data_IF_631684510597
#
_entry.id   IF_631684510597
#
_cell.length_a   1.000
_cell.length_b   1.000
_cell.length_c   1.000
_cell.angle_alpha   90.00
_cell.angle_beta   90.00
_cell.angle_gamma   90.00
#
_symmetry.space_group_name_H-M   'P 1'
#
loop_
_entity.id
_entity.type
_entity.pdbx_description
1 polymer ?
#
# COMPACT_ATOMS: atom_id res chain seq x y z
N UNK A 1 -10.97 25.94 10.25
CA UNK A 1 -9.51 26.17 9.77
C UNK A 1 -8.84 25.60 8.93
N UNK A 2 -8.87 25.03 7.64
CA UNK A 2 -7.85 24.02 7.01
C UNK A 2 -6.41 25.01 7.04
N UNK A 3 -5.18 25.05 7.59
CA UNK A 3 -4.44 25.61 7.78
C UNK A 3 -3.87 25.75 6.60
N UNK A 4 -3.46 27.05 6.23
CA UNK A 4 -2.74 27.32 4.66
C UNK A 4 -1.32 26.63 4.24
N UNK A 5 -1.35 25.44 4.65
CA UNK A 5 0.24 24.69 4.20
C UNK A 5 0.11 24.53 2.66
N UNK A 6 1.61 24.97 2.88
CA UNK A 6 1.78 25.04 1.00
C UNK A 6 2.46 23.22 0.30
N UNK A 7 1.35 22.76 0.10
CA UNK A 7 1.33 21.03 -0.78
C UNK A 7 2.43 21.53 -1.87
N UNK A 8 2.81 20.31 -1.96
CA UNK A 8 3.15 19.96 -3.29
C UNK A 8 1.94 19.61 -4.48
N UNK A 9 1.67 20.48 -6.11
CA UNK A 9 1.34 19.79 -6.38
C UNK A 9 0.51 18.76 -7.20
N UNK A 10 -0.33 18.54 -7.45
CA UNK A 10 -0.44 17.38 -8.34
C UNK A 10 0.45 16.57 -9.35
N UNK A 11 0.61 17.82 -10.33
CA UNK A 11 1.79 17.34 -11.24
C UNK A 11 3.14 17.36 -11.11
N UNK A 12 3.61 17.92 -9.87
CA UNK A 12 4.55 17.70 -9.25
C UNK A 12 4.59 16.13 -8.76
N UNK A 13 3.90 15.59 -7.88
CA UNK A 13 3.74 14.60 -7.34
C UNK A 13 3.75 13.30 -8.36
N UNK A 14 3.28 13.60 -9.14
CA UNK A 14 3.02 12.95 -10.72
C UNK A 14 4.37 12.76 -11.15
N UNK A 15 5.17 13.67 -11.83
CA UNK A 15 6.43 13.68 -12.39
C UNK A 15 7.43 12.93 -11.41
N UNK A 16 6.97 13.48 -9.73
CA UNK A 16 8.21 12.47 -9.22
C UNK A 16 7.55 11.15 -9.24
N UNK A 17 6.26 10.48 -9.25
CA UNK A 17 5.98 9.29 -9.43
C UNK A 17 6.46 9.02 -10.45
N UNK A 18 6.03 9.39 -11.41
CA UNK A 18 6.98 8.69 -12.98
C UNK A 18 8.67 8.48 -12.85
N UNK A 19 9.30 9.35 -12.70
CA UNK A 19 10.70 9.62 -12.29
C UNK A 19 11.09 8.13 -11.25
N UNK A 20 10.25 7.98 -10.17
CA UNK A 20 10.44 6.85 -9.11
C UNK A 20 10.11 5.42 -10.17
N UNK A 21 9.11 5.82 -10.19
CA UNK A 21 8.38 4.64 -11.36
C UNK A 21 9.48 4.03 -12.32
N UNK A 22 10.41 4.96 -12.98
CA UNK A 22 11.23 4.39 -14.13
C UNK A 22 12.50 4.28 -13.75
N UNK A 23 12.68 4.76 -12.44
CA UNK A 23 14.01 3.88 -11.75
C UNK A 23 13.99 2.91 -10.74
N UNK A 24 12.75 2.53 -10.37
CA UNK A 24 12.57 1.15 -10.07
C UNK A 24 12.70 0.02 -10.97
N UNK A 25 11.75 0.29 -12.22
CA UNK A 25 12.13 -0.50 -13.54
C UNK A 25 13.47 -0.63 -13.92
N UNK A 26 14.37 -0.17 -14.08
CA UNK A 26 15.45 0.03 -14.58
C UNK A 26 16.68 -0.23 -13.21
N UNK A 27 16.96 0.85 -12.77
CA UNK A 27 17.86 0.97 -11.45
C UNK A 27 17.84 0.06 -10.73
N UNK A 28 16.20 0.17 -9.93
CA UNK A 28 15.73 -1.16 -8.99
C UNK A 28 15.94 -2.29 -9.31
N UNK A 29 15.54 -2.61 -10.27
CA UNK A 29 15.02 -4.05 -11.04
C UNK A 29 16.77 -4.66 -11.11
N UNK A 30 17.57 -3.94 -11.91
CA UNK A 30 18.70 -4.18 -11.96
C UNK A 30 19.57 -4.33 -10.67
N UNK A 31 19.40 -4.00 -9.44
CA UNK A 31 20.26 -3.87 -7.79
C UNK A 31 19.59 -4.98 -7.46
N UNK A 32 17.99 -5.23 -7.81
CA UNK A 32 17.43 -6.41 -7.08
C UNK A 32 18.07 -7.89 -7.62
N UNK A 33 18.69 -7.81 -9.18
CA UNK A 33 19.07 -8.52 -9.69
C UNK A 33 20.26 -9.58 -9.42
N UNK A 34 20.69 -8.43 -8.68
CA UNK A 34 21.97 -9.14 -7.99
C UNK A 34 21.85 -9.60 -6.61
N UNK A 35 22.01 -8.90 -5.50
CA UNK A 35 21.24 -9.45 -4.33
C UNK A 35 20.05 -8.59 -4.02
N UNK A 36 18.80 -9.64 -3.85
CA UNK A 36 17.84 -8.87 -3.27
C UNK A 36 17.38 -7.78 -2.19
N UNK A 37 18.36 -8.42 -1.10
CA UNK A 37 18.12 -8.09 0.09
C UNK A 37 18.79 -6.37 -0.14
N UNK A 38 19.84 -6.68 -0.54
CA UNK A 38 20.72 -5.23 -1.21
C UNK A 38 19.89 -4.37 -2.20
N UNK A 39 19.56 -4.65 -2.90
CA UNK A 39 18.69 -4.20 -4.01
C UNK A 39 17.17 -3.66 -3.37
N UNK A 40 16.65 -4.28 -2.57
CA UNK A 40 15.82 -3.36 -1.40
C UNK A 40 16.04 -2.40 -1.17
N UNK A 41 17.00 -2.50 -0.22
CA UNK A 41 17.69 -1.49 0.27
C UNK A 41 18.07 -0.06 -0.48
N UNK A 42 18.64 -0.06 -1.47
CA UNK A 42 18.99 0.32 -2.21
C UNK A 42 17.67 0.89 -3.21
N UNK A 43 16.48 0.27 -3.65
CA UNK A 43 15.17 0.70 -3.73
C UNK A 43 14.31 1.52 -2.78
N UNK A 44 14.60 0.86 -1.31
CA UNK A 44 13.89 1.88 -0.66
C UNK A 44 14.29 3.05 -0.55
N UNK A 45 15.75 3.11 0.04
CA UNK A 45 16.23 4.53 0.85
C UNK A 45 17.11 5.05 -0.62
N UNK A 46 17.35 4.79 -1.84
CA UNK A 46 18.23 5.31 -2.88
C UNK A 46 17.17 5.94 -3.85
N UNK A 47 15.46 5.14 -4.13
CA UNK A 47 15.25 5.48 -5.53
C UNK A 47 13.99 5.73 -4.34
N UNK A 48 13.43 5.62 -3.58
CA UNK A 48 11.98 5.62 -2.90
C UNK A 48 12.26 7.15 -2.42
N UNK A 49 12.81 7.11 -1.09
CA UNK A 49 12.86 8.10 0.08
C UNK A 49 14.00 8.83 -0.58
N UNK A 50 15.00 9.05 -0.69
CA UNK A 50 15.79 9.83 -0.94
C UNK A 50 15.29 11.02 -2.04
N UNK A 51 14.59 10.29 -3.18
CA UNK A 51 13.98 11.67 -4.28
C UNK A 51 13.18 12.35 -3.67
N UNK A 52 12.28 11.92 -3.07
CA UNK A 52 10.81 11.96 -2.12
C UNK A 52 11.18 13.09 -1.22
N UNK A 53 12.45 13.12 0.04
CA UNK A 53 12.75 13.50 0.62
C UNK A 53 13.59 15.34 0.43
N UNK A 54 14.54 15.31 -1.05
CA UNK A 54 14.98 15.95 -1.41
C UNK A 54 14.20 16.85 -2.07
N UNK A 55 13.40 16.44 -2.84
CA UNK A 55 11.99 16.96 -3.64
C UNK A 55 11.60 17.95 -2.71
N UNK A 56 10.80 17.67 -1.35
CA UNK A 56 10.46 18.33 -0.75
C UNK A 56 11.17 19.84 0.00
N UNK A 57 12.23 18.93 0.20
CA UNK A 57 13.51 20.04 0.51
C UNK A 57 13.81 21.28 -0.50
N UNK A 58 13.91 20.99 -1.77
CA UNK A 58 14.81 21.90 -2.63
C UNK A 58 13.28 22.63 -3.00
N UNK A 59 12.12 22.38 -2.93
CA UNK A 59 10.96 23.02 -2.79
C UNK A 59 10.33 23.72 -1.77
N UNK A 60 11.34 23.80 -0.68
CA UNK A 60 10.79 24.16 0.87
C UNK A 60 9.45 24.40 0.98
N UNK A 61 9.07 22.80 0.43
CA UNK A 61 7.67 22.25 1.46
C UNK A 61 8.15 21.79 2.82
N UNK A 62 7.21 22.07 3.58
CA UNK A 62 7.47 21.78 5.62
C UNK A 62 7.63 20.38 5.12
N UNK A 63 8.46 19.63 5.45
CA UNK A 63 9.02 17.93 5.87
C UNK A 63 7.26 17.68 6.88
N UNK A 64 7.68 18.13 8.01
CA UNK A 64 6.81 17.87 8.90
C UNK A 64 5.29 18.13 8.85
N UNK A 65 4.85 19.16 8.29
CA UNK A 65 3.62 19.61 8.02
C UNK A 65 3.03 18.55 6.70
N UNK A 66 3.75 18.61 6.11
CA UNK A 66 3.73 17.74 4.75
C UNK A 66 3.46 16.33 4.67
N UNK A 67 4.04 15.69 5.45
CA UNK A 67 4.56 14.26 5.62
C UNK A 67 3.57 14.24 7.48
N UNK A 68 3.34 14.95 7.61
CA UNK A 68 2.34 14.97 8.93
C UNK A 68 2.76 14.06 10.14
N UNK A 69 3.99 14.46 9.97
CA UNK A 69 5.19 14.01 11.35
C UNK A 69 4.57 14.42 12.45
N UNK A 70 3.44 13.86 13.35
CA UNK A 70 2.28 13.70 14.70
C UNK A 70 2.65 12.75 15.10
N UNK A 71 2.64 13.02 16.62
CA UNK A 71 2.86 11.69 17.25
C UNK A 71 1.32 10.96 17.54
N UNK A 72 1.46 9.52 17.93
CA UNK A 72 0.18 9.21 18.01
C UNK A 72 0.28 8.94 19.66
N UNK A 73 -1.17 8.70 20.20
CA UNK A 73 -1.17 8.12 21.36
C UNK A 73 -1.26 6.27 21.69
N UNK A 74 -1.06 5.81 22.86
CA UNK A 74 -1.43 4.42 23.03
C UNK A 74 -2.51 3.84 22.56
N UNK A 75 -3.99 4.72 22.70
CA UNK A 75 -5.00 3.99 22.02
C UNK A 75 -4.31 3.97 20.67
N UNK A 76 -4.54 5.14 19.91
CA UNK A 76 -4.34 4.89 18.42
C UNK A 76 -3.50 3.94 17.87
N UNK A 77 -2.58 3.59 18.26
CA UNK A 77 -1.56 2.87 18.05
C UNK A 77 -2.41 1.21 18.27
N UNK A 78 -2.69 0.92 19.59
CA UNK A 78 -3.78 -0.24 19.26
C UNK A 78 -5.03 -0.47 18.66
N UNK A 79 -5.47 0.79 18.54
CA UNK A 79 -6.46 0.71 17.18
C UNK A 79 -5.81 0.28 15.59
N UNK A 80 -4.81 0.77 15.31
CA UNK A 80 -3.83 0.61 14.04
C UNK A 80 -3.37 -1.04 14.25
N UNK A 81 -3.29 -0.99 15.41
CA UNK A 81 -2.45 -2.34 15.35
C UNK A 81 -3.49 -3.58 15.19
N UNK A 82 -4.97 -3.49 15.29
CA UNK A 82 -6.24 -4.03 15.96
C UNK A 82 -6.64 -4.22 14.59
N UNK A 83 -6.90 -2.67 13.57
CA UNK A 83 -7.62 -3.05 11.97
C UNK A 83 -6.21 -3.84 11.14
N UNK A 84 -5.03 -3.56 11.37
CA UNK A 84 -4.21 -4.39 10.52
C UNK A 84 -4.50 -5.88 10.59
N UNK A 85 -4.81 -6.31 11.58
CA UNK A 85 -4.59 -7.78 12.22
C UNK A 85 -5.96 -8.30 11.25
N UNK A 86 -6.95 -7.65 12.01
CA UNK A 86 -8.62 -7.76 11.14
C UNK A 86 -8.66 -7.45 9.84
N UNK A 87 -7.58 -6.53 9.16
CA UNK A 87 -7.54 -6.31 7.64
C UNK A 87 -7.10 -7.63 6.93
N UNK A 88 -6.02 -8.32 7.57
CA UNK A 88 -5.42 -8.97 7.07
C UNK A 88 -6.03 -10.23 6.38
N UNK A 89 -7.92 -11.06 6.67
CA UNK A 89 -8.25 -11.99 5.77
C UNK A 89 -8.72 -11.12 5.02
N UNK A 90 -9.24 -9.45 4.62
CA UNK A 90 -9.38 -9.17 3.41
C UNK A 90 -8.42 -8.38 2.46
N UNK A 91 -7.58 -8.69 2.77
CA UNK A 91 -6.25 -8.70 1.95
C UNK A 91 -6.03 -9.68 1.28
N UNK A 92 -5.70 -11.18 1.86
CA UNK A 92 -6.07 -12.36 1.46
C UNK A 92 -7.13 -12.33 0.24
N UNK A 93 -8.50 -12.04 0.47
CA UNK A 93 -9.18 -12.13 -0.26
C UNK A 93 -9.16 -11.34 -1.87
N UNK A 94 -8.94 -10.36 -1.24
CA UNK A 94 -8.64 -9.24 -2.80
C UNK A 94 -7.69 -10.05 -3.53
N UNK A 95 -6.24 -10.24 -3.07
CA UNK A 95 -5.11 -10.80 -3.89
C UNK A 95 -5.47 -11.99 -4.20
N UNK A 96 -6.54 -12.91 -3.57
CA UNK A 96 -6.77 -14.13 -4.27
C UNK A 96 -7.51 -13.96 -5.26
N UNK A 97 -9.23 -13.17 -5.21
CA UNK A 97 -9.30 -12.82 -6.59
C UNK A 97 -8.89 -12.39 -7.81
N UNK A 98 -7.38 -11.64 -7.53
CA UNK A 98 -6.22 -11.07 -8.69
C UNK A 98 -5.98 -12.04 -9.08
N UNK A 99 -5.63 -13.01 -8.42
CA UNK A 99 -5.11 -14.28 -8.96
C UNK A 99 -5.88 -15.09 -9.27
N UNK A 100 -7.12 -15.49 -9.28
CA UNK A 100 -8.06 -16.43 -9.87
C UNK A 100 -8.51 -15.52 -11.40
N UNK A 101 -8.55 -14.26 -11.40
CA UNK A 101 -9.46 -13.53 -12.48
C UNK A 101 -7.57 -13.99 -13.24
N UNK A 102 -6.95 -13.52 -13.28
CA UNK A 102 -5.63 -13.70 -13.76
C UNK A 102 -5.02 -15.35 -14.46
N UNK A 103 -5.40 -16.11 -13.38
CA UNK A 103 -4.98 -17.57 -13.46
C UNK A 103 -5.78 -17.86 -14.64
N UNK A 104 -6.95 -17.75 -14.88
CA UNK A 104 -7.71 -17.91 -16.56
C UNK A 104 -6.91 -17.33 -17.60
N UNK A 105 -6.15 -16.63 -17.50
CA UNK A 105 -5.80 -16.11 -19.04
C UNK A 105 -4.08 -16.15 -18.68
N UNK A 106 -3.49 -16.32 -18.23
CA UNK A 106 -2.00 -16.58 -18.04
C UNK A 106 -1.38 -17.32 -16.61
N UNK A 107 -0.34 -17.80 -16.75
CA UNK A 107 -0.01 -19.00 -15.87
C UNK A 107 0.52 -17.78 -14.32
N UNK A 108 0.41 -18.04 -13.26
CA UNK A 108 0.36 -17.89 -12.13
C UNK A 108 2.05 -17.56 -11.68
N UNK A 109 3.01 -16.68 -11.97
CA UNK A 109 4.62 -16.99 -10.97
C UNK A 109 5.04 -16.86 -9.84
N UNK A 110 5.45 -17.93 -9.16
CA UNK A 110 5.87 -17.35 -7.86
C UNK A 110 6.25 -16.42 -7.75
N UNK A 111 6.25 -15.12 -6.32
CA UNK A 111 7.23 -14.77 -6.34
C UNK A 111 8.59 -14.75 -5.86
N UNK A 112 9.40 -13.85 -5.58
CA UNK A 112 10.77 -13.99 -5.79
C UNK A 112 11.37 -13.36 -4.36
N UNK A 113 10.42 -12.68 -3.44
CA UNK A 113 11.05 -12.40 -2.19
C UNK A 113 11.63 -13.74 -1.12
N UNK A 114 12.60 -13.55 -0.87
CA UNK A 114 12.68 -14.49 0.06
C UNK A 114 12.09 -14.87 1.00
N UNK A 115 11.69 -16.11 1.36
CA UNK A 115 10.98 -16.45 2.78
C UNK A 115 12.02 -16.85 3.68
N UNK A 116 12.25 -16.36 4.84
CA UNK A 116 13.62 -16.60 5.73
C UNK A 116 13.22 -18.50 6.15
N UNK A 117 14.38 -18.45 6.76
CA UNK A 117 14.02 -20.27 7.22
C UNK A 117 14.87 -20.31 8.81
N UNK A 118 15.62 -19.41 8.97
CA UNK A 118 16.40 -19.02 10.23
C UNK A 118 15.38 -17.89 10.98
N UNK A 119 15.86 -17.89 12.37
CA UNK A 119 15.77 -16.40 13.24
C UNK A 119 16.35 -15.28 12.57
N UNK A 120 17.52 -15.81 11.82
CA UNK A 120 18.54 -14.80 11.54
C UNK A 120 18.01 -14.53 10.45
N UNK A 121 17.48 -14.72 9.67
CA UNK A 121 16.69 -14.46 8.34
C UNK A 121 15.77 -13.73 8.58
N UNK A 122 14.80 -14.55 9.51
CA UNK A 122 13.45 -13.55 9.61
C UNK A 122 14.08 -11.95 10.26
N UNK A 123 14.93 -12.01 10.93
CA UNK A 123 15.26 -10.72 11.34
C UNK A 123 15.43 -9.74 10.40
N UNK A 124 16.57 -10.38 9.14
CA UNK A 124 16.92 -9.26 8.20
C UNK A 124 16.18 -9.16 7.78
N UNK A 125 14.49 -10.23 7.12
CA UNK A 125 14.23 -10.19 6.25
C UNK A 125 12.89 -9.04 6.99
N UNK A 126 12.89 -8.95 8.44
CA UNK A 126 11.78 -8.08 9.22
C UNK A 126 11.96 -6.55 8.79
N UNK A 127 13.85 -6.52 8.90
CA UNK A 127 14.00 -4.87 8.78
C UNK A 127 14.35 -4.62 7.14
N UNK A 128 14.58 -5.66 6.34
CA UNK A 128 14.50 -4.88 4.20
C UNK A 128 12.87 -5.10 3.59
N UNK A 129 12.26 -6.30 3.85
CA UNK A 129 11.15 -6.35 3.71
C UNK A 129 9.45 -5.83 4.85
N UNK A 130 9.88 -5.56 5.59
CA UNK A 130 8.70 -4.91 6.49
C UNK A 130 8.86 -3.75 7.08
N UNK A 131 9.65 -3.19 7.51
CA UNK A 131 10.15 -2.41 8.62
C UNK A 131 10.64 -0.94 7.45
N UNK A 132 11.38 -1.44 6.77
CA UNK A 132 12.00 -0.34 5.33
C UNK A 132 10.92 -0.01 4.72
N UNK A 133 9.57 -0.82 3.75
CA UNK A 133 8.70 -0.55 2.62
C UNK A 133 7.91 0.42 3.64
N UNK A 134 7.59 -0.17 4.89
CA UNK A 134 6.89 0.66 5.99
C UNK A 134 7.29 2.26 6.29
N UNK A 135 8.39 2.65 6.01
CA UNK A 135 8.81 3.84 6.45
C UNK A 135 9.09 4.35 4.59
N UNK A 136 9.55 4.08 4.33
CA UNK A 136 9.92 4.58 2.37
C UNK A 136 8.74 4.89 2.28
N UNK A 137 7.88 4.15 1.67
CA UNK A 137 6.79 4.01 0.55
C UNK A 137 5.51 5.08 1.53
N UNK A 138 5.43 4.43 2.83
CA UNK A 138 4.96 5.63 3.15
C UNK A 138 5.17 7.01 3.35
N UNK A 139 6.15 7.54 3.29
CA UNK A 139 6.56 8.79 3.25
C UNK A 139 6.16 9.45 1.60
N UNK A 140 6.37 8.62 0.69
CA UNK A 140 6.14 8.69 -0.68
C UNK A 140 4.97 9.01 -0.67
N UNK A 141 4.06 8.23 -0.27
CA UNK A 141 2.30 7.57 -0.42
C UNK A 141 1.32 8.50 0.04
N UNK A 142 1.60 8.55 1.40
CA UNK A 142 0.92 8.81 2.42
C UNK A 142 1.06 10.18 2.39
N UNK A 143 2.44 10.71 2.49
CA UNK A 143 3.12 11.84 2.98
C UNK A 143 2.98 12.73 1.72
N UNK A 144 3.99 12.48 0.74
CA UNK A 144 4.39 13.76 -0.25
C UNK A 144 2.88 13.69 -1.49
N UNK A 145 2.46 11.72 -2.07
CA UNK A 145 1.19 11.95 -3.02
C UNK A 145 0.08 12.63 -2.52
N UNK A 146 -0.63 11.67 -1.34
CA UNK A 146 -1.66 11.92 -1.03
C UNK A 146 -2.19 12.73 -0.66
N UNK A 147 -1.08 13.77 0.06
CA UNK A 147 -1.01 15.05 0.79
C UNK A 147 -1.56 16.41 -0.73
N UNK A 148 -0.76 15.89 -1.84
CA UNK A 148 -0.67 16.53 -2.84
C UNK A 148 -1.88 16.67 -3.71
N UNK A 149 -2.55 15.59 -3.50
CA UNK A 149 -4.18 15.01 -3.69
C UNK A 149 -5.17 15.58 -3.32
N UNK A 150 -4.83 16.73 -1.82
CA UNK A 150 -5.60 16.70 -0.73
C UNK A 150 -6.38 17.78 -1.45
N UNK A 151 -5.78 18.75 -2.78
CA UNK A 151 -6.87 19.68 -2.99
C UNK A 151 -7.82 18.97 -4.06
N UNK A 152 -7.89 18.06 -4.28
CA UNK A 152 -9.08 16.95 -5.06
C UNK A 152 -10.66 16.50 -3.86
N UNK A 153 -10.32 17.18 -2.82
CA UNK A 153 -10.96 16.48 -2.10
C UNK A 153 -10.17 14.98 -1.40
N UNK A 154 -10.59 14.92 0.01
CA UNK A 154 -10.02 13.72 0.78
C UNK A 154 -10.01 12.17 0.53
N UNK A 155 -11.01 12.07 -0.04
CA UNK A 155 -11.96 11.00 -0.83
C UNK A 155 -11.27 10.01 -1.93
N UNK A 156 -10.43 11.56 -2.90
CA UNK A 156 -10.29 11.30 -3.95
C UNK A 156 -8.79 11.22 -3.87
N UNK A 157 -7.85 11.49 -2.84
CA UNK A 157 -6.36 11.60 -2.39
C UNK A 157 -6.16 10.44 -1.84
N UNK A 158 -6.83 9.64 -0.78
CA UNK A 158 -7.00 8.14 -0.07
C UNK A 158 -7.11 7.41 -1.83
N UNK A 159 -8.08 7.28 -2.34
CA UNK A 159 -8.28 6.22 -3.45
C UNK A 159 -7.12 6.68 -4.61
N UNK A 160 -6.77 7.64 -5.41
CA UNK A 160 -5.60 7.82 -6.29
C UNK A 160 -4.23 7.44 -5.68
N UNK A 161 -3.82 7.74 -4.56
CA UNK A 161 -2.80 7.47 -3.77
C UNK A 161 -2.75 6.01 -3.71
N UNK A 162 -3.96 5.25 -3.18
CA UNK A 162 -3.97 4.00 -3.31
C UNK A 162 -4.10 3.16 -4.67
N UNK A 163 -4.73 3.71 -5.27
CA UNK A 163 -4.54 3.24 -6.69
C UNK A 163 -3.33 3.42 -7.47
N UNK A 164 -2.03 4.80 -7.38
CA UNK A 164 -0.78 4.59 -7.97
C UNK A 164 0.40 3.49 -6.61
N UNK A 165 0.03 3.28 -5.40
CA UNK A 165 0.20 2.31 -4.56
C UNK A 165 0.38 1.11 -5.25
N UNK A 166 -0.90 0.65 -5.67
CA UNK A 166 -0.70 -0.39 -6.36
C UNK A 166 0.10 -1.31 -7.47
N UNK A 167 -0.53 0.12 -8.45
CA UNK A 167 1.12 -0.02 -9.61
C UNK A 167 2.35 0.20 -9.59
N UNK A 168 2.65 0.80 -8.33
CA UNK A 168 4.12 0.93 -7.96
C UNK A 168 4.66 -0.38 -7.83
N UNK A 169 4.20 -0.81 -7.21
CA UNK A 169 4.45 -3.02 -7.44
C UNK A 169 5.40 -3.44 -8.78
N UNK A 170 4.55 -2.71 -9.92
CA UNK A 170 5.06 -3.36 -11.20
C UNK A 170 4.58 -5.02 -11.53
N UNK A 171 3.36 -5.59 -10.64
CA UNK A 171 3.49 -6.99 -10.30
C UNK A 171 1.85 -6.77 -10.56
N UNK A 172 1.14 -7.42 -11.72
CA UNK A 172 -0.55 -7.48 -11.95
C UNK A 172 -0.98 -8.55 -10.55
N UNK A 173 -0.18 -9.88 -10.40
CA UNK A 173 -0.35 -10.55 -9.33
C UNK A 173 -0.38 -10.44 -8.13
N UNK A 174 -0.04 -8.85 -7.56
CA UNK A 174 -0.08 -8.48 -6.63
C UNK A 174 -0.52 -6.66 -6.63
N UNK A 175 -1.32 -6.56 -7.07
CA UNK A 175 -2.10 -5.48 -7.34
C UNK A 175 -3.00 -4.86 -6.51
N UNK A 176 -4.76 -6.04 -6.57
CA UNK A 176 -6.04 -5.67 -5.26
C UNK A 176 -5.50 -5.81 -4.59
N UNK A 177 -4.71 -6.75 -3.61
CA UNK A 177 -4.11 -6.88 -2.20
C UNK A 177 -3.16 -5.11 -1.64
N UNK A 178 -2.44 -4.45 -2.61
CA UNK A 178 -1.87 -3.18 -2.23
C UNK A 178 -2.88 -2.08 -2.26
N UNK A 179 -4.01 -1.99 -3.25
CA UNK A 179 -4.72 -1.37 -3.32
C UNK A 179 -5.50 -0.87 -2.27
N UNK A 180 -6.00 -2.17 -1.46
CA UNK A 180 -6.86 -2.41 -0.19
C UNK A 180 -6.22 -1.55 0.56
N UNK A 181 -5.20 -1.92 1.34
CA UNK A 181 -4.05 -1.44 1.79
C UNK A 181 -3.84 0.02 1.94
N UNK A 182 -3.37 0.47 0.70
CA UNK A 182 -3.75 1.97 -0.15
C UNK A 182 -4.43 2.42 0.75
N UNK A 183 -5.82 1.99 0.68
CA UNK A 183 -7.36 2.96 0.91
C UNK A 183 -7.18 2.49 2.65
N UNK A 184 -7.10 1.57 3.10
CA UNK A 184 -7.09 1.39 4.27
C UNK A 184 -6.09 2.60 5.72
N UNK A 185 -5.00 2.36 4.93
CA UNK A 185 -4.01 3.53 5.20
C UNK A 185 -3.99 5.10 5.07
N UNK A 186 -4.61 5.40 3.62
CA UNK A 186 -4.91 6.51 3.39
C UNK A 186 -6.32 6.95 4.64
N UNK A 187 -7.13 5.92 4.79
CA UNK A 187 -8.24 6.45 6.03
C UNK A 187 -7.60 6.83 7.65
N UNK A 188 -6.38 5.81 7.57
CA UNK A 188 -5.78 5.76 9.13
C UNK A 188 -5.15 7.01 8.87
N UNK A 189 -4.45 7.62 7.87
CA UNK A 189 -3.54 8.69 7.95
C UNK A 189 -3.96 10.10 8.00
N UNK A 190 -5.67 9.83 7.45
CA UNK A 190 -6.22 11.20 7.98
C UNK A 190 -6.77 11.69 9.05
N UNK A 191 -7.30 9.79 9.97
CA UNK A 191 -8.20 10.00 11.33
C UNK A 191 -6.88 10.24 12.34
N UNK A 192 -5.80 9.89 12.13
CA UNK A 192 -4.50 10.00 13.14
C UNK A 192 -4.31 11.31 12.83
N UNK A 193 -4.50 12.00 11.76
CA UNK A 193 -3.40 13.17 10.62
C UNK A 193 -1.63 12.72 11.27
N UNK A 194 -1.49 11.40 11.44
CA UNK A 194 0.22 11.39 11.38
C UNK A 194 0.28 9.91 10.44
N UNK A 195 1.70 10.06 9.95
CA UNK A 195 2.11 9.03 9.24
C UNK A 195 2.67 8.03 10.33
N UNK A 196 3.28 8.09 11.71
CA UNK A 196 3.58 6.79 12.85
C UNK A 196 2.63 6.36 12.35
N UNK A 197 1.13 6.11 12.30
CA UNK A 197 0.26 5.57 12.03
C UNK A 197 0.52 4.34 11.34
N UNK A 198 0.55 5.20 10.09
CA UNK A 198 0.56 4.26 8.92
C UNK A 198 1.58 3.27 8.46
N UNK A 199 2.98 3.98 9.30
CA UNK A 199 4.53 3.38 9.38
C UNK A 199 4.28 1.90 9.85
N UNK A 200 3.72 1.95 11.38
CA UNK A 200 3.13 0.98 12.09
C UNK A 200 2.46 0.05 11.37
N UNK A 201 1.25 0.58 10.75
CA UNK A 201 0.29 -0.48 10.25
C UNK A 201 0.93 -1.07 9.18
N UNK A 202 2.03 -0.49 8.53
CA UNK A 202 2.55 -1.26 7.21
C UNK A 202 3.38 -2.00 7.46
N UNK A 203 4.84 -1.51 7.99
CA UNK A 203 5.61 -2.40 8.95
C UNK A 203 4.69 -3.59 9.37
N UNK A 204 3.49 -3.25 10.29
CA UNK A 204 2.81 -4.73 10.92
C UNK A 204 2.17 -5.85 9.74
N UNK A 205 1.74 -5.21 8.99
CA UNK A 205 1.27 -5.87 7.40
C UNK A 205 2.24 -6.96 7.04
N UNK A 206 3.09 -6.39 7.04
CA UNK A 206 4.56 -6.96 5.93
C UNK A 206 5.30 -7.67 7.18
N UNK A 207 5.17 -7.57 8.63
CA UNK A 207 5.51 -8.73 9.04
C UNK A 207 4.69 -9.88 9.34
N UNK A 208 3.16 -9.61 9.47
CA UNK A 208 2.20 -10.26 9.48
C UNK A 208 2.78 -11.54 8.36
N UNK A 209 2.90 -10.96 7.38
CA UNK A 209 2.99 -11.61 5.65
C UNK A 209 4.13 -12.62 6.43
N UNK A 210 5.27 -11.67 6.49
CA UNK A 210 6.60 -12.59 6.91
C UNK A 210 6.37 -13.60 7.51
N UNK A 211 5.64 -13.44 9.06
CA UNK A 211 6.04 -14.35 10.04
C UNK A 211 4.64 -15.58 9.52
N UNK A 212 3.86 -15.74 8.72
CA UNK A 212 3.38 -16.61 7.72
C UNK A 212 4.35 -17.30 6.97
N UNK A 213 4.94 -16.96 6.07
CA UNK A 213 5.84 -17.35 5.41
C UNK A 213 6.75 -17.97 5.82
N UNK A 214 7.34 -17.37 7.36
CA UNK A 214 8.46 -17.69 7.91
C UNK A 214 7.49 -19.56 8.61
N UNK A 215 6.56 -19.34 9.30
CA UNK A 215 6.17 -20.36 9.92
C UNK A 215 5.99 -21.63 9.11
N UNK A 216 5.10 -21.30 7.85
CA UNK A 216 4.94 -22.10 6.69
C UNK A 216 6.29 -22.99 6.28
N UNK A 217 7.24 -22.45 6.10
CA UNK A 217 8.63 -23.06 5.82
C UNK A 217 9.00 -23.59 6.54
N UNK A 218 8.74 -23.44 8.04
CA UNK A 218 8.98 -24.23 9.31
C UNK A 218 8.29 -25.26 9.07
N UNK A 219 7.09 -25.42 9.00
CA UNK A 219 6.41 -26.61 9.32
C UNK A 219 6.52 -27.51 8.08
N UNK A 220 6.74 -27.03 6.82
CA UNK A 220 7.54 -27.60 5.71
C UNK A 220 8.62 -28.64 5.93
N UNK A 221 9.37 -28.12 6.22
CA UNK A 221 11.04 -28.87 6.93
C UNK A 221 10.31 -29.85 7.81
N UNK A 222 9.60 -29.95 8.41
CA UNK A 222 8.84 -31.08 9.60
C UNK A 222 7.74 -32.47 8.82
N UNK A 223 7.28 -31.83 7.67
CA UNK A 223 6.39 -32.76 7.07
C UNK A 223 6.93 -33.30 5.87
N UNK A 224 6.83 -34.58 5.38
CA UNK A 224 7.51 -35.20 4.45
C UNK A 224 7.16 -34.42 3.19
N UNK A 225 7.95 -34.07 1.83
CA UNK A 225 7.95 -33.89 0.62
C UNK A 225 7.13 -34.25 0.02
N UNK A 226 6.25 -35.16 0.46
CA UNK A 226 4.86 -35.61 -0.98
C UNK A 226 4.01 -35.19 -0.87
N UNK A 227 3.71 -34.23 -0.49
CA UNK A 227 2.58 -32.96 -0.88
C UNK A 227 3.17 -32.33 -1.52
N UNK A 228 3.20 -32.59 -2.69
CA UNK A 228 3.74 -31.74 -3.92
C UNK A 228 2.50 -30.73 -4.64
N UNK A 229 3.15 -29.20 -4.08
CA UNK A 229 2.55 -28.22 -5.10
C UNK A 229 1.27 -27.77 -4.13
N UNK A 230 1.07 -26.46 -3.98
CA UNK A 230 -0.41 -25.62 -4.25
C UNK A 230 -1.05 -25.73 -5.39
N UNK A 231 -1.95 -27.24 -4.99
CA UNK A 231 -2.65 -27.50 -6.69
C UNK A 231 -3.89 -26.09 -6.43
N UNK A 232 -3.82 -24.77 -6.85
CA UNK A 232 -5.25 -24.07 -7.14
C UNK A 232 -6.54 -25.05 -7.24
N UNK A 233 -7.20 -25.05 -6.88
CA UNK A 233 -8.20 -25.94 -6.73
C UNK A 233 -9.47 -25.18 -7.95
N UNK A 234 -9.42 -26.11 -9.10
CA UNK A 234 -9.97 -25.66 -10.08
C UNK A 234 -12.10 -26.24 -10.39
N UNK A 235 -12.31 -25.32 -11.15
CA UNK A 235 -13.99 -25.77 -11.12
C UNK A 235 -15.25 -25.06 -9.77
N UNK A 236 -15.64 -26.23 -9.32
CA UNK A 236 -16.56 -25.52 -8.54
C UNK A 236 -15.81 -25.87 -7.08
N UNK A 237 -14.59 -26.34 -6.92
CA UNK A 237 -13.73 -25.86 -5.78
C UNK A 237 -13.13 -24.60 -5.27
N UNK A 238 -12.49 -24.11 -6.55
CA UNK A 238 -12.15 -22.31 -6.55
C UNK A 238 -13.54 -21.63 -6.03
N UNK A 239 -14.41 -22.01 -6.61
CA UNK A 239 -15.61 -21.21 -6.62
C UNK A 239 -16.01 -20.89 -5.00
N UNK A 240 -16.36 -22.61 -4.32
CA UNK A 240 -16.51 -22.57 -2.70
C UNK A 240 -15.48 -21.69 -2.14
N UNK A 241 -13.95 -22.18 -2.61
CA UNK A 241 -12.54 -21.52 -1.61
C UNK A 241 -13.17 -19.86 -1.78
N UNK A 242 -13.24 -19.20 -2.98
CA UNK A 242 -13.61 -17.42 -3.19
C UNK A 242 -14.79 -17.40 -2.32
N UNK A 243 -16.29 -18.05 -2.56
CA UNK A 243 -17.20 -17.66 -1.70
C UNK A 243 -17.11 -18.13 -0.11
N UNK A 244 -16.05 -18.52 0.62
CA UNK A 244 -15.67 -18.85 1.91
C UNK A 244 -14.57 -17.73 2.39
N UNK A 245 -13.93 -17.44 1.59
CA UNK A 245 -13.09 -16.11 2.03
C UNK A 245 -14.40 -14.92 1.77
N UNK A 246 -14.68 -15.21 1.25
CA UNK A 246 -15.80 -13.78 0.94
C UNK A 246 -16.25 -13.54 2.15
N UNK A 247 -17.07 -14.54 2.55
CA UNK A 247 -17.56 -14.48 3.67
C UNK A 247 -17.00 -14.12 5.44
N UNK A 248 -15.75 -14.76 5.23
CA UNK A 248 -14.71 -14.47 6.00
C UNK A 248 -14.74 -12.98 6.09
N UNK A 249 -14.17 -12.75 4.63
CA UNK A 249 -13.48 -11.33 4.41
C UNK A 249 -15.02 -10.21 5.26
N UNK A 250 -16.19 -10.70 4.37
CA UNK A 250 -17.15 -9.48 4.74
C UNK A 250 -17.44 -9.45 6.83
N UNK A 251 -17.40 -10.78 7.06
CA UNK A 251 -17.33 -10.94 8.87
C UNK A 251 -16.47 -9.60 9.50
N UNK A 252 -14.86 -9.83 8.68
CA UNK A 252 -13.72 -9.21 9.21
C UNK A 252 -13.74 -7.68 8.80
N UNK A 253 -14.52 -7.61 7.31
CA UNK A 253 -14.78 -5.78 7.46
C UNK A 253 -16.08 -5.31 7.66
N UNK A 254 -16.59 -6.13 8.13
CA UNK A 254 -17.54 -5.32 9.25
C UNK A 254 -16.69 -5.03 10.79
N UNK A 255 -16.05 -5.92 11.28
CA UNK A 255 -15.21 -6.04 12.51
C UNK A 255 -14.75 -4.24 12.28
N UNK A 256 -13.54 -4.54 11.00
CA UNK A 256 -12.72 -3.36 10.54
C UNK A 256 -13.37 -1.64 10.78
N UNK A 257 -14.39 -2.09 9.87
CA UNK A 257 -15.45 -0.60 9.90
C UNK A 257 -15.31 -0.49 11.34
N UNK A 258 -16.12 -0.88 12.37
CA UNK A 258 -16.06 -0.64 13.84
C UNK A 258 -15.01 0.14 14.33
N UNK A 259 -13.97 -1.28 13.80
CA UNK A 259 -12.60 -0.64 14.33
C UNK A 259 -12.31 1.27 13.99
N UNK A 260 -12.46 1.27 12.68
CA UNK A 260 -11.72 2.60 11.64
C UNK A 260 -13.20 3.94 12.58
N UNK A 261 -14.34 3.20 12.49
CA UNK A 261 -15.19 3.82 13.01
C UNK A 261 -15.07 4.79 14.60
N UNK A 262 -14.42 4.16 15.35
CA UNK A 262 -13.72 3.89 16.88
C UNK A 262 -12.95 4.56 17.04
N UNK A 263 -11.61 4.49 15.77
CA UNK A 263 -9.98 5.10 15.84
C UNK A 263 -10.18 6.72 16.35
N UNK A 264 -9.17 6.79 17.25
CA UNK A 264 -9.54 8.13 17.76
C UNK A 264 -8.77 9.66 17.14
N UNK A 265 -9.83 9.97 16.46
CA UNK A 265 -8.81 11.47 15.69
C UNK A 265 -8.00 12.67 16.14
N UNK A 266 -7.26 13.10 15.32
CA UNK A 266 -6.46 13.67 15.79
C UNK A 266 -6.18 15.18 14.67
N UNK A 267 -6.37 16.27 15.16
CA UNK A 267 -5.67 17.62 14.65
C UNK A 267 -7.28 18.16 14.33
N UNK A 268 -7.25 18.51 12.72
CA UNK A 268 -8.43 19.36 12.24
C UNK A 268 -9.75 18.22 12.37
N UNK A 269 -9.68 16.53 12.81
CA UNK A 269 -10.28 15.73 12.19
C UNK A 269 -11.04 14.93 13.73
N UNK A 270 -10.72 15.91 15.03
CA UNK A 270 -11.47 16.05 16.25
C UNK A 270 -12.41 16.04 16.63
N UNK A 271 -13.36 15.15 16.51
CA UNK A 271 -15.10 14.99 16.73
C UNK A 271 -15.98 14.57 15.61
N UNK A 272 -15.25 14.72 14.16
CA UNK A 272 -15.69 14.26 12.66
C UNK A 272 -16.36 12.73 13.30
N UNK A 273 -17.45 12.62 12.79
CA UNK A 273 -17.81 10.95 12.72
C UNK A 273 -17.68 10.16 11.33
N UNK A 274 -17.11 9.47 11.43
CA UNK A 274 -16.73 8.01 10.19
C UNK A 274 -18.27 8.44 8.71
N UNK A 275 -19.33 8.61 9.74
CA UNK A 275 -20.20 8.15 8.27
C UNK A 275 -20.73 9.07 7.52
N UNK A 276 -19.75 10.75 7.72
CA UNK A 276 -19.50 11.63 6.62
C UNK A 276 -18.29 11.65 6.14
N UNK A 277 -17.33 11.00 6.36
CA UNK A 277 -15.98 10.56 5.73
C UNK A 277 -16.31 9.87 4.28
N UNK A 278 -17.26 9.42 3.92
CA UNK A 278 -17.90 8.71 3.08
C UNK A 278 -19.09 9.54 1.87
N UNK A 279 -19.81 9.82 2.67
CA UNK A 279 -21.03 11.14 2.19
C UNK A 279 -21.10 12.07 2.49
N UNK A 280 -20.41 12.80 3.74
CA UNK A 280 -20.39 14.13 4.11
C UNK A 280 -19.38 15.23 3.33
N UNK A 281 -17.99 14.45 2.46
CA UNK A 281 -17.41 15.05 1.03
C UNK A 281 -17.75 15.57 0.33
N UNK A 282 -19.62 14.91 0.12
CA UNK A 282 -20.41 15.12 -1.51
C UNK A 282 -21.41 16.16 -1.43
N UNK A 283 -21.56 16.61 -0.32
CA UNK A 283 -21.90 18.18 -0.27
C UNK A 283 -20.96 19.32 0.74
N UNK A 284 -20.01 18.90 0.99
CA UNK A 284 -18.84 19.51 0.73
C UNK A 284 -18.23 19.32 -0.53
N UNK A 285 -17.93 18.89 -1.41
CA UNK A 285 -17.58 18.84 -3.20
C UNK A 285 -18.21 19.45 -3.56
N UNK A 286 -19.45 19.37 -3.52
CA UNK A 286 -20.61 20.31 -4.01
C UNK A 286 -20.39 22.07 -4.00
N UNK A 287 -20.40 22.37 -2.34
CA UNK A 287 -20.43 23.91 -1.49
C UNK A 287 -18.53 24.30 -1.89
N UNK A 288 -17.90 23.72 -1.93
CA UNK A 288 -16.46 23.96 -2.22
C UNK A 288 -15.66 23.51 -3.74
N UNK A 289 -15.02 25.04 -4.41
CA UNK A 289 -14.74 24.88 -5.39
C UNK A 289 -13.45 24.03 -5.95
N UNK A 290 -13.19 22.95 -5.32
CA UNK A 290 -12.60 22.03 -5.50
C UNK A 290 -12.15 22.13 -7.37
N UNK A 291 -11.11 21.88 -7.21
CA UNK A 291 -10.63 21.76 -8.25
C UNK A 291 -10.22 20.76 -9.28
N UNK A 292 -10.49 20.17 -10.63
CA UNK A 292 -10.09 18.85 -10.88
C UNK A 292 -9.24 19.04 -11.16
N UNK A 293 -8.49 17.54 -12.15
CA UNK A 293 -7.42 16.73 -11.91
C UNK A 293 -6.97 17.57 -13.58
N UNK A 294 -6.15 18.61 -14.02
CA UNK A 294 -5.98 18.83 -15.33
C UNK A 294 -5.45 17.46 -16.34
N UNK A 295 -5.73 17.53 -17.34
CA UNK A 295 -5.37 16.67 -18.52
C UNK A 295 -3.35 16.60 -18.49
N UNK A 296 -2.83 17.92 -18.31
CA UNK A 296 -1.42 17.80 -18.15
C UNK A 296 -0.76 17.02 -16.94
N UNK A 297 -1.62 17.76 -15.40
CA UNK A 297 -1.43 16.81 -14.24
C UNK A 297 -1.50 14.83 -14.36
N UNK A 298 -2.27 14.64 -15.32
CA UNK A 298 -2.19 13.26 -15.61
C UNK A 298 -1.31 12.59 -16.55
N UNK A 299 -0.67 13.30 -17.11
CA UNK A 299 0.30 12.63 -18.48
C UNK A 299 1.19 11.33 -17.82
N UNK A 300 2.24 11.75 -16.39
CA UNK A 300 3.18 11.08 -16.05
C UNK A 300 2.49 9.71 -15.23
N UNK A 301 1.65 9.66 -15.04
CA UNK A 301 0.61 8.39 -14.21
C UNK A 301 0.18 7.73 -15.70
N UNK A 302 -0.41 8.26 -16.15
CA UNK A 302 -0.57 7.99 -17.50
C UNK A 302 0.34 6.93 -18.37
N UNK A 303 1.34 7.53 -18.74
CA UNK A 303 2.77 6.71 -18.94
C UNK A 303 3.36 5.68 -17.90
N UNK A 304 3.55 5.76 -16.79
CA UNK A 304 3.34 4.44 -15.95
C UNK A 304 2.26 3.48 -16.38
N UNK A 305 1.23 3.90 -16.48
CA UNK A 305 -0.24 2.89 -16.45
C UNK A 305 0.31 2.15 -17.45
N UNK A 306 0.86 2.91 -19.05
CA UNK A 306 0.69 2.28 -19.97
C UNK A 306 2.09 1.24 -20.04
N UNK A 307 3.08 1.87 -18.74
CA UNK A 307 4.08 0.38 -18.62
C UNK A 307 3.89 -0.28 -17.87
N UNK A 308 3.41 -0.23 -17.03
CA UNK A 308 2.79 -1.06 -15.74
C UNK A 308 1.86 -2.20 -17.23
N UNK A 309 1.25 -1.96 -17.62
CA UNK A 309 0.51 -2.90 -18.68
C UNK A 309 1.02 -3.95 -19.82
N UNK A 310 2.18 -2.81 -20.38
CA UNK A 310 3.26 -3.35 -20.86
C UNK A 310 4.27 -4.28 -20.58
N UNK A 311 4.82 -4.04 -19.29
CA UNK A 311 5.80 -4.77 -18.63
C UNK A 311 4.76 -6.30 -18.29
N UNK A 312 3.66 -6.32 -17.65
CA UNK A 312 3.07 -7.25 -16.89
C UNK A 312 2.83 -8.34 -18.28
N UNK A 313 2.07 -7.61 -19.37
CA UNK A 313 1.93 -8.64 -20.39
C UNK A 313 2.80 -9.27 -20.87
N UNK A 314 4.36 -9.06 -20.75
CA UNK A 314 5.72 -9.35 -21.38
C UNK A 314 5.88 -9.67 -20.27
N UNK A 315 6.03 -10.20 -19.19
CA UNK A 315 5.77 -11.19 -17.57
C UNK A 315 5.28 -12.00 -17.94
N UNK A 316 3.65 -12.33 -18.08
CA UNK A 316 2.82 -13.32 -18.06
C UNK A 316 2.77 -13.92 -19.42
N UNK A 317 2.74 -13.50 -20.39
CA UNK A 317 2.67 -14.19 -21.85
C UNK A 317 3.93 -13.96 -22.89
N UNK A 318 5.10 -13.71 -22.15
CA UNK A 318 6.45 -13.75 -22.80
C UNK A 318 6.99 -14.93 -21.94
#
# INVERSE_FOLDING_TARGET
MIKNRKEPSILEANILYFLIGIALITIGAQAQSGNIYMGLLITEYLIILLPTLFFLKIKGYSIRENLRLNGINLKQAVFVILIVVFSYPIAIFFNFIGLFLLDKFAQVRPNTVPIPSTFKQYLISFLVIALTPGICEEIMFRGMIMSSYDKLGRKKAIIYSAILFGIFHFNAQNLLGPIFLGLLFGIIAYKTNSLIATIIGHTLNNTIALTIGYTINRLEDEIDPAIDGVVFPEGSEALMGIVGLGIVALIFGIIVYKLIKNLPSSGEYQGMEVNNFVLGDSLMDFASKKRSMGIIDSIPVFIIIVLFMVWNYKYLFG
#
